data_IF_909925979750
#
_entry.id   IF_909925979750
#
_cell.length_a   1.000
_cell.length_b   1.000
_cell.length_c   1.000
_cell.angle_alpha   90.00
_cell.angle_beta   90.00
_cell.angle_gamma   90.00
#
_symmetry.space_group_name_H-M   'P 1'
#
loop_
_entity.id
_entity.type
_entity.pdbx_description
1 polymer ?
#
# COMPACT_ATOMS: atom_id res chain seq x y z
N UNK A 1 -21.71 -13.50 16.41
CA UNK A 1 -21.62 -12.51 15.87
C UNK A 1 -22.01 -12.95 14.72
N UNK A 2 -22.35 -12.62 13.70
CA UNK A 2 -22.31 -13.45 11.94
C UNK A 2 -21.46 -12.59 11.34
N UNK A 3 -20.12 -13.13 10.47
CA UNK A 3 -19.21 -12.50 9.84
C UNK A 3 -20.06 -11.67 8.58
N UNK A 4 -20.95 -11.62 8.20
CA UNK A 4 -22.43 -10.54 8.12
C UNK A 4 -22.20 -9.02 8.84
N UNK A 5 -22.36 -9.42 10.03
CA UNK A 5 -22.44 -7.91 10.88
C UNK A 5 -20.48 -7.57 11.47
N UNK A 6 -19.86 -7.98 11.28
CA UNK A 6 -18.32 -7.86 11.28
C UNK A 6 -18.22 -6.81 9.90
N UNK A 7 -18.88 -7.42 8.58
CA UNK A 7 -18.60 -6.77 6.93
C UNK A 7 -19.58 -5.85 6.67
N UNK A 8 -20.17 -6.27 7.48
CA UNK A 8 -21.19 -4.05 7.78
C UNK A 8 -20.93 -2.97 8.60
N UNK A 9 -19.81 -3.60 9.68
CA UNK A 9 -19.17 -2.79 10.49
C UNK A 9 -17.80 -2.28 9.49
N UNK A 10 -17.22 -3.15 9.26
CA UNK A 10 -15.93 -2.82 8.46
C UNK A 10 -16.45 -1.84 6.88
N UNK A 11 -17.45 -1.35 6.44
CA UNK A 11 -18.18 -0.74 5.64
C UNK A 11 -17.40 1.00 6.52
N UNK A 12 -17.67 0.87 7.60
CA UNK A 12 -17.93 2.02 8.30
C UNK A 12 -16.39 2.58 8.80
N UNK A 13 -15.31 1.18 8.79
CA UNK A 13 -13.87 1.04 8.82
C UNK A 13 -13.47 1.95 7.67
N UNK A 14 -13.97 1.15 6.36
CA UNK A 14 -13.31 1.83 5.55
C UNK A 14 -13.54 3.37 4.92
N UNK A 15 -15.02 3.34 5.78
CA UNK A 15 -15.10 5.33 5.43
C UNK A 15 -13.93 6.36 6.54
N UNK A 16 -13.74 5.51 7.57
CA UNK A 16 -13.09 6.36 8.79
C UNK A 16 -11.65 6.01 8.39
N UNK A 17 -11.23 4.56 7.99
CA UNK A 17 -9.78 4.96 7.37
C UNK A 17 -9.56 5.83 6.14
N UNK A 18 -10.20 6.05 5.23
CA UNK A 18 -10.63 6.55 4.34
C UNK A 18 -10.19 8.43 4.66
N UNK A 19 -11.09 8.91 5.93
CA UNK A 19 -10.99 10.05 6.65
C UNK A 19 -9.91 9.88 7.55
N UNK A 20 -8.71 9.52 8.12
CA UNK A 20 -8.28 8.93 8.99
C UNK A 20 -6.83 9.77 9.70
N UNK A 21 -6.87 10.56 10.28
CA UNK A 21 -6.16 10.66 11.59
C UNK A 21 -5.46 9.57 12.37
N UNK A 22 -4.38 9.54 12.81
CA UNK A 22 -4.08 7.93 13.61
C UNK A 22 -4.87 8.37 14.92
N UNK A 23 -5.45 9.13 15.18
CA UNK A 23 -6.06 9.11 16.85
C UNK A 23 -7.78 8.26 16.46
N UNK A 24 -8.90 8.94 15.55
CA UNK A 24 -9.95 8.51 14.40
C UNK A 24 -9.88 7.31 14.62
N UNK A 25 -9.46 6.74 13.87
CA UNK A 25 -8.97 5.00 13.72
C UNK A 25 -8.80 4.46 15.13
N UNK A 26 -8.18 4.88 16.20
CA UNK A 26 -7.97 4.07 17.30
C UNK A 26 -8.96 3.98 18.47
N UNK A 27 -9.87 5.43 18.03
CA UNK A 27 -11.32 5.74 18.69
C UNK A 27 -12.67 4.67 17.91
N UNK A 28 -12.51 4.56 16.57
CA UNK A 28 -13.49 4.08 16.04
C UNK A 28 -12.81 2.16 15.75
N UNK A 29 -11.76 2.21 16.04
CA UNK A 29 -11.37 0.70 16.42
C UNK A 29 -11.83 0.45 17.87
N UNK A 30 -12.25 0.89 18.86
CA UNK A 30 -13.15 0.80 20.28
C UNK A 30 -13.75 0.24 20.30
N UNK A 31 -14.56 0.53 19.28
CA UNK A 31 -16.20 0.32 19.52
C UNK A 31 -16.65 -0.32 18.70
N UNK A 32 -16.15 -1.40 18.40
CA UNK A 32 -16.40 -2.56 17.19
C UNK A 32 -16.14 -3.70 17.16
N UNK A 33 -16.54 -4.98 17.42
CA UNK A 33 -15.92 -6.13 17.21
C UNK A 33 -15.20 -7.16 16.03
N UNK A 34 -15.51 -6.25 14.88
CA UNK A 34 -14.46 -5.94 13.59
C UNK A 34 -13.11 -5.72 14.29
N UNK A 35 -13.42 -5.02 14.87
CA UNK A 35 -11.79 -4.75 16.01
C UNK A 35 -11.22 -5.47 16.58
N UNK A 36 -11.62 -6.26 17.06
CA UNK A 36 -10.50 -6.81 17.89
C UNK A 36 -10.40 -8.11 16.78
N UNK A 37 -10.73 -8.37 15.84
CA UNK A 37 -9.99 -8.81 14.75
C UNK A 37 -9.29 -8.58 14.09
N UNK A 38 -9.00 -7.20 14.11
CA UNK A 38 -8.41 -6.45 12.71
C UNK A 38 -6.79 -5.61 14.04
N UNK A 39 -7.40 -5.30 15.53
CA UNK A 39 -6.68 -5.16 16.29
C UNK A 39 -5.35 -6.82 16.27
N UNK A 40 -6.03 -7.92 16.47
CA UNK A 40 -5.14 -9.06 16.84
C UNK A 40 -4.46 -9.09 15.41
N UNK A 41 -5.01 -8.17 14.02
CA UNK A 41 -4.38 -8.43 12.84
C UNK A 41 -3.29 -7.67 13.23
N UNK A 42 -3.30 -6.33 13.13
CA UNK A 42 -2.68 -5.30 13.77
C UNK A 42 -1.41 -5.39 14.43
N UNK A 43 -1.56 -5.76 15.28
CA UNK A 43 -0.67 -6.28 16.89
C UNK A 43 0.11 -7.47 16.76
N UNK A 44 -0.47 -8.17 15.69
CA UNK A 44 0.01 -9.77 16.22
C UNK A 44 0.99 -10.69 15.57
N UNK A 45 2.25 -10.13 15.52
CA UNK A 45 3.49 -10.78 15.28
C UNK A 45 3.19 -12.72 15.71
N UNK A 46 2.56 -12.93 16.17
CA UNK A 46 2.21 -14.60 15.97
C UNK A 46 0.67 -15.14 15.21
N UNK A 47 0.18 -14.23 14.23
CA UNK A 47 -0.35 -14.71 13.33
C UNK A 47 0.56 -15.21 12.03
N UNK A 48 2.09 -14.30 11.90
CA UNK A 48 3.21 -14.85 11.29
C UNK A 48 3.00 -16.68 11.22
N UNK A 49 3.13 -17.50 12.49
CA UNK A 49 3.01 -18.50 12.29
C UNK A 49 2.04 -19.79 12.82
N UNK A 50 0.87 -18.86 12.81
CA UNK A 50 -0.53 -20.12 13.36
C UNK A 50 -1.56 -18.84 12.66
N UNK A 51 -2.41 -18.77 11.46
CA UNK A 51 -3.26 -18.53 11.39
C UNK A 51 -4.73 -18.41 12.20
N UNK A 52 -5.06 -19.29 12.65
CA UNK A 52 -6.06 -19.81 14.01
C UNK A 52 -7.29 -19.71 13.15
N UNK A 53 -8.35 -19.48 14.27
CA UNK A 53 -9.49 -19.72 13.66
C UNK A 53 -10.12 -18.67 12.84
N UNK A 54 -9.46 -17.21 12.94
CA UNK A 54 -9.68 -16.08 11.89
C UNK A 54 -9.39 -16.35 10.75
N UNK A 55 -8.58 -17.16 10.57
CA UNK A 55 -7.86 -16.99 9.15
C UNK A 55 -8.85 -18.17 8.50
N UNK A 56 -9.16 -19.48 9.15
CA UNK A 56 -9.93 -20.36 8.49
C UNK A 56 -11.24 -19.68 8.14
N UNK A 57 -12.02 -18.54 8.86
CA UNK A 57 -13.36 -17.93 9.05
C UNK A 57 -13.16 -17.16 7.66
N UNK A 58 -12.16 -16.04 7.36
CA UNK A 58 -12.11 -15.33 6.29
C UNK A 58 -11.44 -16.30 4.76
N UNK A 59 -10.72 -17.55 4.83
CA UNK A 59 -10.78 -18.11 4.16
C UNK A 59 -11.57 -19.31 3.59
N UNK A 60 -12.82 -19.35 4.59
CA UNK A 60 -14.23 -19.61 4.03
C UNK A 60 -14.79 -18.75 3.40
N UNK A 61 -14.42 -17.78 3.90
CA UNK A 61 -15.99 -16.72 3.45
C UNK A 61 -15.03 -16.14 1.88
N UNK A 62 -14.16 -15.84 1.92
CA UNK A 62 -13.30 -15.54 0.22
C UNK A 62 -13.68 -16.50 -0.71
N UNK A 63 -13.62 -18.21 0.37
CA UNK A 63 -14.04 -18.93 -0.69
C UNK A 63 -15.30 -18.99 -1.57
N UNK A 64 -16.89 -18.77 -0.69
CA UNK A 64 -17.96 -18.89 -0.92
C UNK A 64 -18.22 -17.23 -1.84
N UNK A 65 -17.70 -16.68 -1.25
CA UNK A 65 -17.82 -15.66 -2.35
C UNK A 65 -17.32 -14.86 -4.33
N UNK A 66 -17.04 -16.40 -4.52
CA UNK A 66 -16.22 -16.35 -5.57
C UNK A 66 -15.78 -15.37 -6.40
N UNK A 67 -14.56 -14.59 -5.70
CA UNK A 67 -13.68 -13.87 -6.09
C UNK A 67 -13.76 -13.10 -7.63
N UNK A 68 -13.62 -12.40 -8.16
CA UNK A 68 -13.19 -11.97 -9.39
C UNK A 68 -11.98 -12.19 -9.98
N UNK A 69 -11.48 -12.58 -11.13
CA UNK A 69 -10.44 -12.72 -11.40
C UNK A 69 -10.13 -12.38 -12.75
N UNK A 70 -9.00 -11.96 -13.47
CA UNK A 70 -8.63 -11.97 -14.44
C UNK A 70 -6.89 -12.79 -15.21
N UNK A 71 -7.00 -13.45 -16.39
CA UNK A 71 -6.54 -13.80 -16.55
C UNK A 71 -5.19 -12.75 -17.54
N UNK A 72 -4.04 -13.26 -16.48
CA UNK A 72 -2.57 -12.56 -17.38
C UNK A 72 -2.02 -13.53 -18.33
N UNK A 73 -1.90 -12.89 -19.23
CA UNK A 73 -1.50 -13.59 -20.72
C UNK A 73 -0.56 -13.24 -20.79
N UNK A 74 0.41 -14.21 -21.83
CA UNK A 74 1.89 -14.19 -22.38
C UNK A 74 2.48 -13.11 -22.80
N UNK A 75 1.33 -12.71 -23.36
CA UNK A 75 1.69 -11.78 -24.54
C UNK A 75 1.85 -10.47 -23.61
N UNK A 76 1.01 -10.38 -22.10
CA UNK A 76 0.63 -8.98 -21.51
C UNK A 76 2.35 -8.73 -21.08
N UNK A 77 2.56 -7.30 -21.54
CA UNK A 77 4.28 -6.76 -20.60
C UNK A 77 3.39 -6.30 -19.62
N UNK A 78 4.03 -6.27 -18.94
CA UNK A 78 4.34 -5.31 -17.06
C UNK A 78 6.06 -5.47 -16.77
N UNK A 79 6.11 -4.03 -15.75
CA UNK A 79 7.20 -2.96 -16.03
C UNK A 79 7.58 -3.91 -14.36
N UNK A 80 8.75 -3.20 -13.95
CA UNK A 80 9.54 -3.62 -12.68
C UNK A 80 10.84 -2.06 -12.85
N UNK A 81 10.25 -1.12 -11.50
CA UNK A 81 11.44 -0.48 -11.10
C UNK A 81 11.96 -0.72 -9.89
N UNK A 82 13.59 -0.17 -10.22
CA UNK A 82 14.50 -0.24 -8.94
C UNK A 82 15.17 0.93 -9.43
N UNK A 83 14.95 1.94 -7.65
CA UNK A 83 15.68 3.29 -8.21
C UNK A 83 16.92 2.75 -7.73
N UNK A 84 17.94 3.58 -9.04
CA UNK A 84 19.67 3.59 -9.23
C UNK A 84 19.84 2.43 -10.74
N UNK A 85 20.84 2.50 -11.05
CA UNK A 85 21.88 1.87 -11.96
C UNK A 85 22.76 1.45 -11.39
N UNK A 86 24.13 0.76 -12.12
CA UNK A 86 25.23 0.09 -12.23
C UNK A 86 25.98 1.28 -12.58
N UNK A 87 27.14 0.94 -12.14
CA UNK A 87 28.33 1.91 -12.61
C UNK A 87 29.54 1.10 -12.93
N UNK A 88 29.84 0.51 -14.25
CA UNK A 88 30.95 -0.24 -14.61
C UNK A 88 32.02 0.64 -14.65
N UNK A 89 33.60 0.28 -14.41
CA UNK A 89 34.77 1.23 -15.07
C UNK A 89 35.29 0.65 -16.19
N UNK A 90 35.79 0.88 -16.92
CA UNK A 90 36.81 0.39 -17.99
C UNK A 90 37.86 -0.35 -17.13
N UNK A 91 38.53 -1.61 -18.46
CA UNK A 91 39.42 -2.24 -17.88
C UNK A 91 40.91 -1.17 -17.63
N UNK A 92 42.20 -1.65 -16.85
CA UNK A 92 43.12 -0.89 -16.70
C UNK A 92 43.60 -0.01 -18.04
N UNK A 93 43.59 -0.46 -19.53
CA UNK A 93 43.81 -0.05 -20.28
C UNK A 93 43.40 1.71 -20.72
N UNK A 94 42.04 1.64 -20.57
CA UNK A 94 40.79 2.39 -20.34
C UNK A 94 40.55 3.03 -19.28
N UNK A 95 41.00 3.33 -18.66
CA UNK A 95 40.93 4.29 -16.99
C UNK A 95 39.73 5.37 -16.86
N UNK A 96 39.35 6.12 -18.07
CA UNK A 96 38.53 7.00 -18.45
C UNK A 96 37.22 6.57 -19.29
N UNK A 97 36.91 5.76 -19.05
CA UNK A 97 35.86 5.26 -19.20
C UNK A 97 34.51 4.73 -18.18
N UNK A 98 33.73 5.20 -18.09
CA UNK A 98 32.48 4.89 -16.86
C UNK A 98 31.45 4.46 -17.92
N UNK A 99 30.85 3.34 -17.63
CA UNK A 99 29.84 3.09 -18.11
C UNK A 99 28.33 2.66 -17.41
N UNK A 100 27.30 3.37 -17.64
CA UNK A 100 25.94 3.57 -16.32
C UNK A 100 25.31 2.53 -17.55
N UNK A 101 24.70 1.73 -16.39
CA UNK A 101 23.96 0.35 -16.95
C UNK A 101 22.98 0.30 -16.00
N UNK A 102 21.45 -0.22 -16.58
CA UNK A 102 20.53 -0.75 -15.77
C UNK A 102 21.30 -1.92 -14.68
N UNK A 103 20.16 -1.73 -13.93
CA UNK A 103 19.94 -3.00 -12.82
C UNK A 103 19.53 -4.30 -14.01
N UNK A 104 20.49 -5.12 -14.28
CA UNK A 104 20.11 -6.81 -14.96
C UNK A 104 19.55 -7.56 -14.02
N UNK A 105 18.80 -8.65 -14.65
CA UNK A 105 18.72 -10.16 -13.75
C UNK A 105 18.16 -10.20 -12.29
N UNK A 106 19.33 -10.78 -11.70
CA UNK A 106 18.78 -10.65 -10.02
C UNK A 106 18.59 -9.73 -9.30
N UNK A 107 19.19 -8.46 -10.11
CA UNK A 107 18.94 -7.42 -9.71
C UNK A 107 17.39 -6.05 -9.36
N UNK A 108 17.33 -6.50 -10.80
CA UNK A 108 15.86 -6.33 -11.09
C UNK A 108 14.49 -7.14 -10.77
N UNK A 109 15.04 -8.37 -10.68
CA UNK A 109 13.87 -9.41 -10.16
C UNK A 109 13.19 -8.99 -8.45
N UNK A 110 12.50 -9.72 -8.57
CA UNK A 110 12.27 -9.99 -7.02
C UNK A 110 13.29 -10.35 -5.69
N UNK A 111 13.30 -9.45 -5.01
CA UNK A 111 14.03 -9.83 -4.25
C UNK A 111 14.34 -11.15 -3.48
N UNK A 112 15.71 -11.72 -3.19
CA UNK A 112 15.81 -12.78 -2.17
C UNK A 112 14.36 -12.62 -1.08
N UNK A 113 14.45 -14.02 -0.73
CA UNK A 113 13.82 -13.65 1.12
C UNK A 113 14.46 -13.14 1.70
N UNK A 114 15.64 -13.24 1.93
CA UNK A 114 16.71 -12.64 3.02
C UNK A 114 16.87 -11.02 3.01
N UNK A 115 16.74 -10.42 1.62
CA UNK A 115 16.35 -8.73 1.57
C UNK A 115 14.97 -8.20 1.31
N UNK A 116 14.11 -9.57 1.57
CA UNK A 116 12.71 -8.89 1.42
C UNK A 116 12.06 -8.21 2.36
N UNK A 117 11.97 -6.63 2.37
CA UNK A 117 11.38 -5.80 3.10
C UNK A 117 9.70 -5.94 3.50
N UNK A 118 8.84 -5.86 4.12
CA UNK A 118 7.42 -6.06 4.29
C UNK A 118 7.03 -4.92 3.27
N UNK A 119 6.10 -5.15 2.34
CA UNK A 119 5.38 -4.13 1.65
C UNK A 119 3.98 -4.40 2.00
N UNK A 120 3.34 -3.74 1.43
CA UNK A 120 1.74 -3.88 1.38
C UNK A 120 0.95 -5.65 1.42
N UNK A 121 1.24 -6.08 0.31
CA UNK A 121 0.66 -7.33 0.21
C UNK A 121 2.18 -8.53 0.96
N UNK A 122 2.93 -8.20 0.90
CA UNK A 122 3.94 -8.78 1.79
C UNK A 122 4.58 -9.04 3.10
N UNK A 123 4.64 -10.08 3.70
CA UNK A 123 5.68 -9.85 5.22
C UNK A 123 7.18 -9.72 4.90
N UNK A 124 8.00 -9.24 5.71
CA UNK A 124 9.41 -9.30 5.82
C UNK A 124 9.58 -10.86 5.30
N UNK A 125 10.67 -10.85 4.68
CA UNK A 125 11.13 -12.47 4.41
C UNK A 125 10.32 -13.58 3.37
N UNK A 126 9.23 -12.66 3.12
CA UNK A 126 8.25 -12.98 1.81
C UNK A 126 8.18 -12.28 0.80
N UNK A 127 9.23 -13.43 -0.43
CA UNK A 127 9.25 -12.35 -1.90
C UNK A 127 8.14 -12.71 -2.50
N UNK A 128 7.53 -11.19 -3.02
CA UNK A 128 6.43 -11.25 -3.93
C UNK A 128 7.28 -10.24 -5.08
N UNK A 129 7.06 -10.42 -6.02
CA UNK A 129 7.15 -9.71 -7.50
C UNK A 129 5.58 -8.62 -7.59
N UNK A 130 6.04 -7.35 -7.40
CA UNK A 130 5.04 -5.94 -7.85
C UNK A 130 5.45 -5.68 -9.52
N UNK A 131 5.06 -5.53 -10.05
CA UNK A 131 4.77 -4.88 -11.43
C UNK A 131 3.55 -4.09 -11.76
N UNK A 132 3.94 -3.03 -12.46
CA UNK A 132 2.88 -1.83 -13.55
C UNK A 132 2.48 -2.80 -14.60
N UNK A 133 1.23 -1.77 -15.01
CA UNK A 133 1.23 -2.41 -16.78
C UNK A 133 1.83 -1.27 -17.48
N UNK A 134 2.41 -0.49 -17.08
CA UNK A 134 2.84 1.00 -17.68
C UNK A 134 4.39 1.24 -17.29
N UNK A 135 5.21 1.76 -17.73
CA UNK A 135 6.20 2.85 -17.52
C UNK A 135 6.03 4.06 -16.40
N UNK A 136 5.07 4.81 -17.04
CA UNK A 136 4.42 5.89 -15.57
C UNK A 136 4.12 4.92 -14.56
N UNK A 137 3.64 4.18 -13.80
CA UNK A 137 2.88 3.74 -13.04
C UNK A 137 3.88 3.39 -12.44
N UNK A 138 4.96 2.75 -12.33
CA UNK A 138 6.18 2.04 -12.32
C UNK A 138 7.13 3.22 -11.75
N UNK A 139 6.85 4.11 -12.23
CA UNK A 139 8.05 4.66 -11.87
C UNK A 139 7.13 5.81 -10.78
N UNK A 140 5.76 6.46 -10.79
CA UNK A 140 4.76 6.53 -9.84
C UNK A 140 5.33 6.10 -8.43
N UNK A 141 5.22 4.73 -8.79
CA UNK A 141 5.35 3.76 -7.40
C UNK A 141 6.27 3.80 -6.72
N UNK A 142 7.66 3.94 -7.72
CA UNK A 142 8.71 3.83 -6.36
C UNK A 142 9.18 4.80 -6.14
N UNK A 143 8.16 5.86 -6.45
CA UNK A 143 8.40 7.65 -5.88
C UNK A 143 9.78 7.90 -6.20
N UNK A 144 9.97 8.13 -7.87
CA UNK A 144 10.90 8.21 -8.14
C UNK A 144 11.51 10.17 -8.25
N UNK A 145 12.27 10.56 -7.54
CA UNK A 145 12.04 11.49 -7.25
C UNK A 145 13.75 12.46 -8.73
N UNK A 146 13.08 13.91 -8.65
CA UNK A 146 13.65 14.52 -9.68
C UNK A 146 15.70 14.19 -9.65
N UNK A 147 16.27 14.07 -10.63
CA UNK A 147 17.65 13.73 -10.93
C UNK A 147 17.63 12.39 -10.27
N UNK A 148 16.78 11.51 -9.80
CA UNK A 148 17.12 10.05 -9.85
C UNK A 148 17.29 9.08 -10.74
N UNK A 149 17.86 8.32 -11.08
CA UNK A 149 17.62 7.28 -12.18
C UNK A 149 17.25 5.80 -10.99
N UNK A 150 16.26 5.65 -12.46
CA UNK A 150 15.31 4.34 -12.22
C UNK A 150 15.84 3.16 -12.83
N UNK A 151 16.25 1.89 -12.68
CA UNK A 151 16.07 0.95 -13.94
C UNK A 151 14.81 0.31 -14.18
N UNK A 152 14.25 -0.01 -15.24
CA UNK A 152 13.16 -0.63 -15.89
C UNK A 152 13.13 -1.69 -17.01
N UNK A 153 12.93 -2.83 -15.66
CA UNK A 153 12.77 -4.32 -16.72
C UNK A 153 10.94 -4.20 -17.30
N UNK A 154 11.44 -5.02 -18.44
CA UNK A 154 9.91 -5.60 -19.07
C UNK A 154 9.75 -7.18 -18.18
N UNK A 155 8.47 -7.39 -17.79
CA UNK A 155 8.07 -8.96 -17.47
C UNK A 155 7.00 -9.11 -18.18
N UNK A 156 7.17 -10.59 -18.66
CA UNK A 156 5.42 -11.44 -19.10
C UNK A 156 6.22 -12.81 -18.38
N UNK A 157 4.50 -13.35 -18.44
CA UNK A 157 3.97 -14.37 -17.41
C UNK A 157 4.88 -15.50 -18.45
N UNK A 158 4.97 -16.64 -17.56
CA UNK A 158 5.53 -17.83 -18.38
C UNK A 158 4.53 -18.62 -18.88
N UNK A 159 3.58 -18.49 -18.88
CA UNK A 159 2.19 -19.55 -19.07
C UNK A 159 1.10 -18.07 -18.51
N UNK A 160 -0.41 -18.48 -19.16
CA UNK A 160 -1.61 -17.82 -18.67
C UNK A 160 -1.78 -17.86 -17.11
N UNK A 161 -1.57 -16.65 -16.53
CA UNK A 161 -1.70 -17.15 -15.10
C UNK A 161 -3.51 -16.26 -14.36
N UNK A 162 -3.88 -17.20 -13.54
CA UNK A 162 -5.15 -16.13 -12.96
C UNK A 162 -5.04 -15.45 -11.85
N UNK A 163 -5.55 -14.14 -11.61
CA UNK A 163 -4.75 -13.47 -10.23
C UNK A 163 -6.36 -12.42 -9.84
N UNK A 164 -6.78 -12.68 -8.76
CA UNK A 164 -7.40 -12.00 -8.33
C UNK A 164 -7.52 -10.18 -8.68
N UNK A 165 -8.39 -10.07 -9.59
CA UNK A 165 -9.04 -9.03 -9.80
C UNK A 165 -9.51 -8.07 -8.84
N UNK A 166 -9.08 -7.14 -8.83
CA UNK A 166 -9.60 -5.80 -7.26
C UNK A 166 -10.17 -4.93 -7.76
N UNK A 167 -10.31 -4.68 -9.57
CA UNK A 167 -10.81 -3.64 -10.21
C UNK A 167 -12.18 -3.96 -11.05
N UNK A 168 -12.53 -5.01 -10.69
CA UNK A 168 -13.94 -5.76 -11.21
C UNK A 168 -14.76 -6.24 -9.85
N UNK A 169 -15.64 -5.65 -8.64
CA UNK A 169 -16.23 -6.26 -8.04
C UNK A 169 -17.83 -5.42 -7.82
N UNK A 170 -17.71 -4.75 -9.07
CA UNK A 170 -19.09 -4.73 -9.25
C UNK A 170 -20.01 -3.85 -8.48
N UNK A 171 -22.00 -3.90 -8.33
CA UNK A 171 -22.58 -3.72 -7.50
C UNK A 171 -22.47 -3.68 -6.02
N UNK A 172 -21.37 -5.28 -5.48
CA UNK A 172 -21.14 -5.73 -4.34
C UNK A 172 -20.53 -4.83 -3.46
N UNK A 173 -21.73 -4.09 -2.61
CA UNK A 173 -20.90 -3.18 -1.67
C UNK A 173 -20.36 -3.92 -0.38
N UNK A 174 -20.47 -4.94 -0.29
CA UNK A 174 -19.39 -5.52 0.88
C UNK A 174 -17.68 -6.02 0.20
N UNK A 175 -17.66 -6.38 -0.77
CA UNK A 175 -16.65 -6.73 -1.50
C UNK A 175 -16.05 -5.07 -1.73
N UNK A 176 -16.84 -4.31 -2.46
CA UNK A 176 -16.47 -2.57 -2.21
C UNK A 176 -15.67 -2.17 -0.81
N UNK A 177 -16.09 -2.90 -0.04
CA UNK A 177 -15.69 -2.58 1.45
C UNK A 177 -14.25 -3.01 1.51
N UNK A 178 -13.87 -4.40 1.37
CA UNK A 178 -12.63 -5.14 1.23
C UNK A 178 -11.65 -4.18 -0.04
N UNK A 179 -12.30 -3.76 -1.27
CA UNK A 179 -11.21 -3.35 -2.26
C UNK A 179 -10.86 -1.96 -1.46
N UNK A 180 -11.58 -0.97 -0.99
CA UNK A 180 -11.01 0.55 -0.02
C UNK A 180 -10.11 -0.14 0.71
N UNK A 181 -10.21 -0.74 1.44
CA UNK A 181 -9.72 -1.68 2.42
C UNK A 181 -7.63 -2.11 2.01
N UNK A 182 -8.09 -2.75 0.98
CA UNK A 182 -7.21 -3.12 0.40
C UNK A 182 -6.31 -2.34 -0.68
N UNK A 183 -6.76 -1.15 -1.22
CA UNK A 183 -5.73 0.17 -2.12
C UNK A 183 -5.96 0.74 -2.07
N UNK A 184 -6.55 0.98 -0.57
CA UNK A 184 -6.08 3.20 0.04
C UNK A 184 -5.17 3.18 0.39
N UNK A 185 -4.80 4.57 -0.03
CA UNK A 185 -3.26 5.48 0.36
C UNK A 185 -3.09 5.26 1.87
N UNK A 186 -1.88 4.58 1.79
CA UNK A 186 -1.13 4.38 3.45
C UNK A 186 -0.11 5.15 3.65
N UNK A 187 -0.12 6.57 4.33
CA UNK A 187 1.28 7.19 4.80
C UNK A 187 2.51 6.59 5.69
N UNK A 188 3.73 6.87 5.42
CA UNK A 188 4.47 6.16 5.82
C UNK A 188 4.63 6.50 7.99
N UNK A 189 3.90 6.98 8.23
CA UNK A 189 3.49 6.44 9.38
C UNK A 189 2.54 5.44 10.56
N UNK A 190 1.91 4.95 9.18
CA UNK A 190 0.62 4.47 8.83
C UNK A 190 0.97 3.00 8.64
N UNK A 191 1.97 2.34 8.52
CA UNK A 191 2.44 1.23 7.90
C UNK A 191 1.61 -0.24 8.52
N UNK A 192 1.14 -0.05 9.65
CA UNK A 192 0.53 -0.86 10.73
C UNK A 192 -0.57 -1.65 10.23
N UNK A 193 -1.40 -0.37 9.01
CA UNK A 193 -2.46 -0.87 8.31
C UNK A 193 -2.05 -1.58 7.05
N UNK A 194 -0.79 -2.02 6.64
CA UNK A 194 -0.49 -3.09 6.11
C UNK A 194 -0.37 -4.54 6.51
N UNK A 195 -0.43 -4.50 7.89
CA UNK A 195 -0.77 -5.87 8.37
C UNK A 195 -2.21 -6.75 8.39
N UNK A 196 -3.07 -5.69 7.64
CA UNK A 196 -4.27 -6.07 7.16
C UNK A 196 -4.46 -6.85 5.54
N UNK A 197 -3.76 -6.10 4.88
CA UNK A 197 -3.57 -6.01 3.85
C UNK A 197 -2.44 -7.53 2.93
N UNK A 198 -1.65 -7.60 4.51
CA UNK A 198 -0.86 -8.52 4.02
C UNK A 198 -1.99 -9.77 4.78
N UNK A 199 -2.35 -9.85 6.03
CA UNK A 199 -3.26 -10.91 6.00
C UNK A 199 -4.18 -11.44 5.23
N UNK A 200 -4.56 -10.23 4.36
CA UNK A 200 -5.56 -10.30 3.30
C UNK A 200 -5.38 -11.26 2.24
N UNK A 201 -3.81 -10.67 1.72
CA UNK A 201 -2.79 -11.54 0.75
C UNK A 201 -2.49 -12.78 1.13
N UNK A 202 -2.71 -13.40 2.59
CA UNK A 202 -2.22 -14.83 3.03
C UNK A 202 -3.49 -15.61 2.78
N UNK A 203 -4.47 -15.29 2.82
CA UNK A 203 -5.31 -15.73 2.59
C UNK A 203 -6.05 -15.95 1.12
N UNK A 204 -5.62 -14.96 0.33
CA UNK A 204 -5.80 -15.03 -1.03
C UNK A 204 -5.18 -16.15 -2.02
N UNK A 205 -3.96 -15.95 -0.77
CA UNK A 205 -2.98 -16.56 -1.60
C UNK A 205 -3.06 -18.40 -1.00
N UNK A 206 -3.97 -18.65 -0.07
CA UNK A 206 -4.70 -20.11 1.02
C UNK A 206 -5.70 -20.76 -0.71
N UNK A 207 -6.41 -19.39 -0.96
CA UNK A 207 -7.73 -20.28 -2.12
C UNK A 207 -6.78 -20.38 -3.49
N UNK A 208 -5.89 -19.99 -3.57
CA UNK A 208 -5.06 -21.15 -5.59
C UNK A 208 -5.04 -19.17 -5.36
N UNK A 209 -4.98 -17.86 -5.45
CA UNK A 209 -4.80 -16.98 -5.54
C UNK A 209 -3.29 -17.01 -6.21
N UNK A 210 -2.58 -16.80 -7.51
CA UNK A 210 -1.19 -16.72 -7.90
C UNK A 210 -0.98 -15.09 -7.75
N UNK A 211 -2.20 -14.35 -7.57
CA UNK A 211 -1.46 -13.13 -7.15
C UNK A 211 -2.87 -11.97 -7.29
N UNK A 212 -2.12 -10.92 -7.28
CA UNK A 212 -3.67 -9.26 -7.09
C UNK A 212 -3.20 -8.48 -8.28
N UNK A 213 -4.36 -8.31 -8.75
CA UNK A 213 -4.42 -6.99 -9.92
C UNK A 213 -5.32 -5.99 -9.53
N UNK A 214 -5.09 -5.03 -9.23
CA UNK A 214 -5.38 -3.71 -9.09
C UNK A 214 -4.74 -2.39 -9.04
N UNK A 215 -5.62 -1.24 -9.26
CA UNK A 215 -5.88 0.37 -9.68
C UNK A 215 -4.69 0.92 -8.94
N UNK A 216 -3.68 1.63 -9.52
CA UNK A 216 -2.95 2.25 -8.64
C UNK A 216 -3.10 3.43 -7.83
N UNK A 217 -2.60 3.48 -7.01
CA UNK A 217 -3.31 4.95 -5.98
C UNK A 217 -2.14 6.28 -6.27
N UNK A 218 -1.35 6.00 -7.42
CA UNK A 218 -0.55 6.96 -7.47
C UNK A 218 -0.04 7.27 -9.22
N UNK A 219 -0.96 6.79 -9.79
CA UNK A 219 -1.35 7.06 -11.58
C UNK A 219 -2.68 6.20 -11.57
N UNK A 220 -2.57 6.55 -12.78
CA UNK A 220 -3.99 5.78 -13.82
C UNK A 220 -3.60 4.65 -14.21
N UNK A 221 -2.63 4.10 -14.09
CA UNK A 221 -2.44 2.69 -14.30
C UNK A 221 -2.62 1.85 -13.52
N UNK A 222 -2.65 0.22 -14.06
CA UNK A 222 -2.76 -0.85 -12.40
C UNK A 222 -1.52 -1.47 -12.19
N UNK A 223 -1.50 -2.11 -10.76
CA UNK A 223 -0.38 -3.17 -10.38
C UNK A 223 -0.75 -4.44 -10.23
N UNK A 224 0.35 -5.25 -10.40
CA UNK A 224 0.06 -6.66 -10.01
C UNK A 224 1.23 -7.27 -9.06
N UNK A 225 0.89 -7.71 -8.08
CA UNK A 225 1.59 -8.34 -7.12
C UNK A 225 1.10 -10.02 -6.89
N UNK A 226 2.52 -10.85 -7.73
CA UNK A 226 2.57 -12.37 -7.83
C UNK A 226 3.19 -12.90 -6.99
N UNK A 227 2.60 -13.56 -6.11
CA UNK A 227 2.72 -14.51 -4.88
C UNK A 227 3.63 -15.16 -5.21
N UNK A 228 4.21 -15.73 -6.79
CA UNK A 228 4.90 -16.84 -6.75
C UNK A 228 6.00 -16.12 -8.21
N UNK A 229 7.20 -15.28 -7.80
CA UNK A 229 7.43 -14.94 -8.49
C UNK A 229 8.05 -15.25 -9.87
N UNK A 230 8.58 -16.76 -9.78
CA UNK A 230 8.61 -17.98 -10.45
C UNK A 230 7.97 -17.86 -11.94
N UNK A 231 6.38 -17.12 -11.99
CA UNK A 231 5.47 -17.22 -12.89
C UNK A 231 5.89 -16.49 -13.81
N UNK A 232 6.69 -15.54 -13.88
CA UNK A 232 7.01 -14.08 -14.69
C UNK A 232 8.59 -14.69 -15.02
N UNK A 233 8.97 -13.98 -15.88
CA UNK A 233 10.50 -13.53 -16.53
C UNK A 233 10.74 -12.33 -17.12
N UNK A 234 11.42 -11.70 -16.67
CA UNK A 234 12.12 -11.16 -17.29
C UNK A 234 12.85 -11.23 -19.25
N UNK A 235 12.02 -10.18 -19.49
CA UNK A 235 12.35 -10.03 -20.76
C UNK A 235 14.09 -9.75 -21.14
N UNK A 236 15.02 -10.80 -21.72
CA UNK A 236 15.95 -10.11 -22.12
C UNK A 236 16.37 -8.71 -22.81
N UNK A 237 17.12 -8.20 -22.91
CA UNK A 237 17.53 -6.81 -23.06
C UNK A 237 16.66 -5.67 -23.24
N UNK A 238 15.75 -5.81 -22.00
CA UNK A 238 14.67 -5.18 -22.18
C UNK A 238 14.94 -4.04 -20.76
N UNK A 239 15.81 -3.92 -20.24
CA UNK A 239 16.32 -3.05 -18.74
C UNK A 239 16.46 -1.87 -20.27
N UNK A 240 15.95 -0.71 -18.87
CA UNK A 240 16.13 0.83 -19.30
C UNK A 240 16.22 1.52 -18.45
N UNK A 241 17.45 2.52 -18.15
CA UNK A 241 17.51 3.92 -17.37
C UNK A 241 16.55 4.64 -17.74
N UNK A 242 15.71 5.13 -16.51
CA UNK A 242 14.82 6.61 -16.67
C UNK A 242 15.15 7.17 -15.70
N UNK A 243 15.43 8.80 -16.00
CA UNK A 243 15.90 10.00 -14.85
C UNK A 243 14.87 10.98 -14.76
N UNK A 244 14.21 11.08 -13.49
CA UNK A 244 13.04 11.72 -13.83
C UNK A 244 13.78 13.58 -13.78
N UNK A 245 12.62 13.91 -14.73
CA UNK A 245 13.02 15.39 -15.00
C UNK A 245 11.96 16.62 -14.45
N UNK A 246 11.14 16.03 -14.21
CA UNK A 246 9.50 16.29 -13.67
C UNK A 246 9.11 15.72 -13.19
N UNK A 247 8.16 16.35 -12.50
CA UNK A 247 6.91 15.35 -11.68
C UNK A 247 5.78 16.49 -11.36
N UNK A 248 4.72 15.94 -11.50
CA UNK A 248 3.15 16.34 -11.79
C UNK A 248 2.39 16.18 -10.72
N UNK A 249 2.41 17.35 -9.33
CA UNK A 249 1.14 17.02 -8.43
C UNK A 249 -0.42 17.48 -9.13
N UNK A 250 -1.30 16.43 -8.90
CA UNK A 250 -2.60 16.48 -8.73
C UNK A 250 -2.48 16.72 -7.33
N UNK A 251 -3.69 18.01 -7.09
CA UNK A 251 -4.07 18.67 -5.69
C UNK A 251 -5.49 19.01 -5.44
N UNK A 252 -6.16 18.84 -4.23
CA UNK A 252 -7.28 19.54 -4.05
C UNK A 252 -7.16 20.34 -2.48
N UNK A 253 -7.19 21.86 -2.64
CA UNK A 253 -7.66 22.58 -1.04
C UNK A 253 -8.09 21.49 -0.49
N UNK A 254 -8.22 21.04 0.72
CA UNK A 254 -9.20 20.76 2.24
C UNK A 254 -10.29 22.16 1.99
N UNK A 255 -11.78 21.52 1.48
CA UNK A 255 -12.61 22.66 1.87
C UNK A 255 -12.77 23.50 3.33
N UNK A 256 -12.36 22.75 4.58
CA UNK A 256 -12.06 23.13 5.45
C UNK A 256 -10.17 22.95 5.75
N UNK A 257 -9.57 24.20 6.10
CA UNK A 257 -8.50 24.63 6.87
C UNK A 257 -7.87 24.24 8.37
N UNK A 258 -9.30 24.17 8.77
CA UNK A 258 -9.82 23.57 10.08
C UNK A 258 -10.50 22.49 10.29
N UNK A 259 -10.33 21.85 10.38
CA UNK A 259 -11.54 20.77 11.06
C UNK A 259 -11.91 20.91 12.63
N UNK A 260 -12.94 21.17 13.05
CA UNK A 260 -13.39 20.71 14.22
C UNK A 260 -13.59 19.40 14.81
N UNK A 261 -13.12 18.95 15.07
CA UNK A 261 -13.56 17.38 15.67
C UNK A 261 -14.49 17.53 16.98
N UNK A 262 -15.04 17.31 16.74
CA UNK A 262 -16.22 17.40 18.41
C UNK A 262 -15.38 16.19 19.31
N UNK A 263 -15.01 16.34 20.29
CA UNK A 263 -14.68 15.76 21.75
C UNK A 263 -15.83 15.06 22.42
N UNK A 264 -16.39 13.81 20.98
CA UNK A 264 -17.18 13.17 22.32
C UNK A 264 -16.27 12.21 23.23
N UNK A 265 -16.80 12.80 24.90
CA UNK A 265 -16.52 12.29 25.84
C UNK A 265 -14.47 11.44 25.85
N UNK A 266 -14.13 12.26 26.38
CA UNK A 266 -12.83 11.68 26.81
C UNK A 266 -13.18 11.05 28.07
N UNK A 267 -12.66 9.43 27.70
CA UNK A 267 -11.53 8.95 29.11
C UNK A 267 -10.26 9.87 29.14
N UNK A 268 -10.44 10.18 30.82
CA UNK A 268 -9.27 11.05 30.87
C UNK A 268 -7.78 9.92 30.57
N UNK A 269 -7.53 9.83 29.68
CA UNK A 269 -5.91 9.55 29.62
C UNK A 269 -4.95 10.53 30.21
N UNK A 270 -4.74 10.74 31.64
CA UNK A 270 -3.62 11.79 31.54
C UNK A 270 -2.39 10.92 31.58
N UNK A 271 -1.83 11.30 30.00
CA UNK A 271 -0.42 10.97 30.28
C UNK A 271 0.40 12.13 30.96
N UNK A 272 1.32 11.51 31.92
CA UNK A 272 1.77 12.28 32.81
C UNK A 272 3.54 13.26 32.28
N UNK A 273 2.93 13.40 31.06
CA UNK A 273 3.85 14.58 30.03
C UNK A 273 3.60 15.86 30.70
N UNK A 274 4.13 16.20 31.26
CA UNK A 274 4.96 17.43 31.62
C UNK A 274 4.43 18.98 31.27
N UNK A 275 4.25 20.00 31.89
CA UNK A 275 4.49 21.72 31.96
C UNK A 275 5.02 21.58 30.51
N UNK A 276 5.55 21.17 30.11
CA UNK A 276 6.24 21.46 28.53
C UNK A 276 5.44 21.34 27.10
N UNK A 277 4.60 20.29 27.32
CA UNK A 277 3.60 19.98 26.22
C UNK A 277 2.20 20.57 26.42
N UNK A 278 2.03 20.97 27.68
CA UNK A 278 0.76 22.28 27.87
C UNK A 278 0.93 23.13 27.30
N UNK A 279 2.29 24.30 27.77
CA UNK A 279 2.74 25.34 27.34
C UNK A 279 3.14 25.02 25.48
N UNK A 280 3.17 23.94 25.21
CA UNK A 280 3.21 24.05 23.37
C UNK A 280 1.91 24.03 23.25
N UNK A 281 1.05 23.16 23.75
CA UNK A 281 -0.22 22.98 23.75
C UNK A 281 -1.29 24.40 23.55
N UNK A 282 -0.68 25.28 24.76
CA UNK A 282 -1.46 26.75 24.80
C UNK A 282 -1.05 27.61 23.61
N UNK A 283 0.28 27.50 23.12
CA UNK A 283 0.83 28.29 21.99
C UNK A 283 -0.11 27.50 20.31
N UNK A 284 0.14 26.51 20.48
CA UNK A 284 -0.47 26.12 19.56
C UNK A 284 -2.23 26.48 19.49
N UNK A 285 -3.04 26.67 20.18
CA UNK A 285 -4.11 27.20 20.73
C UNK A 285 -4.51 28.85 20.72
N UNK A 286 -3.59 29.42 20.98
CA UNK A 286 -2.95 30.71 20.72
C UNK A 286 -3.02 31.08 19.14
N UNK A 287 -2.18 30.46 18.51
CA UNK A 287 -1.92 30.49 17.45
C UNK A 287 -3.45 30.17 16.27
N UNK A 288 -4.31 28.71 16.38
CA UNK A 288 -5.42 28.75 16.24
C UNK A 288 -6.75 29.48 16.30
N UNK A 289 -6.87 30.36 17.24
CA UNK A 289 -7.27 31.28 17.45
C UNK A 289 -7.21 32.53 16.48
N UNK A 290 -6.32 33.07 16.63
CA UNK A 290 -5.71 33.79 15.72
C UNK A 290 -6.28 33.67 14.45
N UNK A 291 -6.06 32.21 13.80
CA UNK A 291 -5.82 32.05 12.48
C UNK A 291 -7.45 32.09 12.11
N UNK A 292 -8.17 31.66 13.15
CA UNK A 292 -9.83 31.60 13.02
C UNK A 292 -10.06 32.98 12.57
N UNK A 293 -9.96 34.16 13.65
CA UNK A 293 -10.50 35.09 13.23
C UNK A 293 -10.00 35.70 12.22
N UNK A 294 -8.82 35.57 11.59
CA UNK A 294 -7.91 35.79 10.55
C UNK A 294 -9.36 35.10 9.10
N UNK A 295 -9.68 34.20 9.00
CA UNK A 295 -10.66 33.43 8.09
C UNK A 295 -11.69 34.28 8.36
N UNK A 296 -12.00 34.30 9.61
CA UNK A 296 -13.37 35.29 9.70
C UNK A 296 -13.63 36.54 9.32
N UNK A 297 -12.48 37.12 9.13
CA UNK A 297 -12.40 38.77 8.48
C UNK A 297 -12.53 38.16 7.04
N UNK A 298 -12.16 37.37 6.13
CA UNK A 298 -11.94 37.22 4.78
C UNK A 298 -12.78 36.79 4.47
N UNK A 299 -14.07 36.18 5.45
CA UNK A 299 -15.47 35.99 4.71
C UNK A 299 -16.62 36.77 4.92
N UNK A 300 -15.91 37.93 5.57
CA UNK A 300 -17.08 38.94 5.23
C UNK A 300 -16.81 39.99 4.82
#
# INVERSE_FOLDING_TARGET
MTLLNKIQKAKNLAEALANCTSEKYKEYVKSHSLQEDLNKIVNDDLMRNNPGELFEEYKAYFTTKNLPTKIIDIDMVFYRGRIGNEIIYGAEDDHNRTFVLPYSQNEIEAPPPLYTEGGRFNRQGISYLYLSDTVETCLAEVHLQIGQNCSIGEFKSRKPIEVIDLTRFGDDTEMETWLKILTQPVHNGNKHIYNITRFLSDVFKSINGNGIYFESVQSQGHNIVCFLPSLFQLVEYSEKIYTATKIKYDYQQSEDSIREYSKRATNKYISPYNEYEEERNNKKFEYLNKWIEHEKKQKS
#
